data_IF_891520882571
#
_entry.id   IF_891520882571
#
_cell.length_a   1.000
_cell.length_b   1.000
_cell.length_c   1.000
_cell.angle_alpha   90.00
_cell.angle_beta   90.00
_cell.angle_gamma   90.00
#
_symmetry.space_group_name_H-M   'P 1'
#
loop_
_entity.id
_entity.type
_entity.pdbx_description
1 polymer ?
#
# COMPACT_ATOMS: atom_id res chain seq x y z
N UNK A 1 -13.82 -3.04 -4.12
CA UNK A 1 -13.12 -3.48 -4.87
C UNK A 1 -11.31 -2.92 -5.74
N UNK A 2 -10.45 -2.95 -5.12
CA UNK A 2 -8.90 -2.14 -5.90
C UNK A 2 -9.21 -2.38 -7.38
N UNK A 3 -8.64 -1.65 -7.74
CA UNK A 3 -8.42 -2.27 -9.53
C UNK A 3 -7.07 -2.49 -9.55
N UNK A 4 -6.47 -3.22 -10.20
CA UNK A 4 -4.97 -3.69 -10.75
C UNK A 4 -4.69 -2.56 -10.77
N UNK A 5 -4.65 -1.79 -11.55
CA UNK A 5 -4.13 -0.33 -12.16
C UNK A 5 -4.33 0.97 -10.90
N UNK A 6 -4.57 0.86 -9.76
CA UNK A 6 -4.49 1.65 -8.63
C UNK A 6 -2.86 0.88 -8.14
N UNK A 7 -2.49 0.15 -8.08
CA UNK A 7 -1.25 0.23 -7.71
C UNK A 7 0.05 0.15 -8.79
N UNK A 8 0.75 1.58 -8.92
CA UNK A 8 1.49 1.47 -9.58
C UNK A 8 3.03 1.04 -9.16
N UNK A 9 3.81 0.49 -10.32
CA UNK A 9 5.04 -0.38 -10.00
C UNK A 9 6.24 0.52 -9.26
N UNK A 10 5.92 1.88 -9.25
CA UNK A 10 6.57 2.47 -8.49
C UNK A 10 6.66 2.80 -6.79
N UNK A 11 5.51 2.02 -6.64
CA UNK A 11 5.01 2.03 -4.89
C UNK A 11 5.65 0.41 -4.39
N UNK A 12 6.04 0.38 -3.00
CA UNK A 12 6.75 -0.61 -2.35
C UNK A 12 6.03 -0.99 -1.24
N UNK A 13 5.26 -1.87 -1.30
CA UNK A 13 4.09 -2.19 -0.36
C UNK A 13 4.33 -3.19 0.30
N UNK A 14 4.49 -3.02 1.87
CA UNK A 14 5.65 -3.95 2.88
C UNK A 14 3.69 -4.92 3.53
N UNK A 15 3.47 -6.19 4.06
CA UNK A 15 2.68 -6.50 4.60
C UNK A 15 3.02 -7.01 6.20
N UNK A 16 3.03 -6.95 7.28
CA UNK A 16 2.45 -7.25 8.45
C UNK A 16 4.19 -7.35 8.78
N UNK A 17 4.48 -6.24 8.58
CA UNK A 17 5.66 -5.79 9.61
C UNK A 17 7.43 -6.89 8.39
N UNK A 18 6.73 -7.09 7.58
CA UNK A 18 7.42 -8.12 6.62
C UNK A 18 8.43 -6.97 5.77
N UNK A 19 9.81 -7.63 5.74
CA UNK A 19 11.21 -6.73 4.81
C UNK A 19 10.78 -6.75 3.69
N UNK A 20 10.02 -8.01 3.40
CA UNK A 20 9.87 -8.14 1.00
C UNK A 20 8.48 -7.71 0.75
N UNK A 21 8.40 -7.15 -0.13
CA UNK A 21 7.61 -6.54 -1.05
C UNK A 21 6.31 -7.36 -1.34
N UNK A 22 4.90 -7.33 -0.67
CA UNK A 22 4.01 -8.12 -0.71
C UNK A 22 4.00 -7.37 -2.47
N UNK A 23 3.37 -8.80 -2.54
CA UNK A 23 2.75 -9.45 -4.44
C UNK A 23 1.50 -8.31 -4.79
N UNK A 24 1.50 -7.94 -5.63
CA UNK A 24 -0.04 -7.01 -6.05
C UNK A 24 -0.93 -7.70 -6.18
N UNK A 25 -1.02 -9.04 -7.08
CA UNK A 25 -2.03 -10.38 -6.78
C UNK A 25 -3.11 -10.35 -5.11
N UNK A 26 -1.75 -10.48 -4.46
CA UNK A 26 -1.91 -10.63 -3.25
C UNK A 26 -2.68 -9.61 -2.34
N UNK A 27 -2.33 -8.32 -2.66
CA UNK A 27 -3.24 -7.45 -2.28
C UNK A 27 -4.51 -6.99 -2.45
N UNK A 28 -4.49 -7.39 -3.75
CA UNK A 28 -5.91 -7.35 -4.79
C UNK A 28 -6.81 -8.28 -4.27
N UNK A 29 -6.45 -9.77 -3.90
CA UNK A 29 -7.36 -10.21 -3.23
C UNK A 29 -7.59 -10.56 -1.78
N UNK A 30 -6.65 -9.56 -1.15
CA UNK A 30 -7.04 -8.99 0.60
C UNK A 30 -8.18 -7.78 0.07
N UNK A 31 -8.17 -7.03 -1.09
CA UNK A 31 -8.75 -5.70 -0.94
C UNK A 31 -9.94 -6.15 -1.73
N UNK A 32 -10.53 -7.43 -1.85
CA UNK A 32 -12.29 -7.87 -2.20
C UNK A 32 -12.30 -8.26 -0.79
N UNK A 33 -11.91 -8.12 0.49
CA UNK A 33 -12.62 -8.45 1.48
C UNK A 33 -12.68 -7.29 2.24
N UNK A 34 -12.36 -5.93 1.68
CA UNK A 34 -12.12 -4.83 2.28
C UNK A 34 -13.60 -4.02 1.93
N UNK A 35 -13.71 -3.60 3.12
CA UNK A 35 -15.08 -2.55 3.23
C UNK A 35 -14.95 -0.83 2.22
N UNK A 36 -15.85 -0.59 2.35
CA UNK A 36 -15.22 1.37 1.30
C UNK A 36 -14.47 2.12 2.71
N UNK A 37 -14.90 2.33 3.57
CA UNK A 37 -13.40 2.95 4.39
C UNK A 37 -12.16 2.53 4.26
N UNK A 38 -11.93 0.98 4.53
CA UNK A 38 -10.84 0.62 4.31
C UNK A 38 -10.39 0.26 2.86
N UNK A 39 -11.03 0.46 2.10
CA UNK A 39 -10.40 0.45 0.84
C UNK A 39 -9.99 2.22 0.09
N UNK A 40 -10.66 3.33 0.66
CA UNK A 40 -10.68 4.35 0.69
C UNK A 40 -9.22 4.86 1.79
N UNK A 41 -9.01 4.46 3.06
CA UNK A 41 -7.63 4.37 3.66
C UNK A 41 -6.41 3.64 2.92
N UNK A 42 -6.53 2.74 2.38
CA UNK A 42 -5.44 1.71 1.73
C UNK A 42 -5.31 3.21 0.21
N UNK A 43 -6.50 3.20 -0.66
CA UNK A 43 -6.05 4.51 -1.82
C UNK A 43 -5.17 5.57 -0.97
N UNK A 44 -5.76 6.23 -0.11
CA UNK A 44 -4.63 7.72 0.64
C UNK A 44 -3.53 6.95 0.87
N UNK A 45 -3.32 5.91 1.69
CA UNK A 45 -1.85 4.98 1.70
C UNK A 45 -1.06 5.19 0.73
N UNK A 46 -1.75 4.90 -0.52
CA UNK A 46 -0.89 4.25 -1.95
C UNK A 46 -0.76 5.52 -2.36
N UNK A 47 -1.39 6.70 -1.76
CA UNK A 47 -1.13 8.49 -2.55
C UNK A 47 -0.27 9.22 -1.56
N UNK A 48 -0.04 8.69 -0.51
CA UNK A 48 0.61 9.34 0.33
C UNK A 48 2.01 8.98 1.03
N UNK A 49 1.55 7.50 1.00
CA UNK A 49 2.69 6.81 1.82
C UNK A 49 2.71 6.48 3.25
N UNK A 50 3.08 5.84 4.03
CA UNK A 50 3.26 5.76 5.04
C UNK A 50 2.64 3.80 5.45
N UNK A 51 2.06 3.86 7.07
CA UNK A 51 2.27 2.46 7.29
C UNK A 51 0.25 2.93 7.91
N UNK A 52 -0.42 1.64 7.47
CA UNK A 52 -1.67 1.79 8.15
C UNK A 52 -2.33 -0.01 8.46
N UNK A 53 -2.47 -0.31 9.79
CA UNK A 53 -3.83 -1.70 9.92
C UNK A 53 -4.68 -1.52 9.14
N UNK A 54 -4.97 -2.32 8.61
CA UNK A 54 -6.33 -2.91 7.64
C UNK A 54 -6.50 -4.53 8.15
N UNK A 55 -7.69 -4.14 8.37
CA UNK A 55 -8.27 -5.25 9.41
C UNK A 55 -7.24 -6.08 9.99
N UNK A 56 -6.50 -7.30 10.20
CA UNK A 56 -5.34 -7.54 10.85
C UNK A 56 -3.76 -7.50 10.10
N UNK A 57 -4.31 -6.89 9.01
CA UNK A 57 -2.92 -6.41 8.15
C UNK A 57 -1.93 -5.58 8.36
N UNK A 58 -0.84 -5.01 8.31
CA UNK A 58 -0.27 -4.06 8.77
C UNK A 58 0.46 -4.02 7.36
N UNK A 59 0.37 -2.42 6.56
CA UNK A 59 0.25 -2.02 5.53
C UNK A 59 1.08 -1.33 5.59
N UNK A 60 2.54 -1.30 4.86
CA UNK A 60 3.51 -0.06 4.49
C UNK A 60 3.55 0.23 3.23
N UNK A 61 3.01 1.22 2.85
CA UNK A 61 3.58 2.28 1.51
C UNK A 61 4.75 2.98 1.57
N UNK A 62 5.71 2.57 1.16
CA UNK A 62 6.46 3.20 0.14
C UNK A 62 6.56 4.17 -1.24
N UNK A 63 6.36 5.19 -1.17
CA UNK A 63 6.50 5.90 -2.64
C UNK A 63 7.61 6.51 -2.94
N UNK A 64 7.76 6.27 -4.49
CA UNK A 64 9.51 6.61 -4.89
C UNK A 64 9.59 8.20 -4.77
N UNK A 65 8.44 8.66 -5.05
CA UNK A 65 8.92 10.60 -4.77
C UNK A 65 9.01 10.70 -3.36
N UNK A 66 8.60 9.82 -2.41
CA UNK A 66 9.13 10.83 -0.59
C UNK A 66 10.82 9.88 -0.75
N UNK A 67 10.93 9.41 -1.53
CA UNK A 67 12.62 8.50 -1.23
C UNK A 67 13.24 9.50 -2.04
N UNK A 68 12.90 10.23 -3.43
CA UNK A 68 13.29 11.24 -4.09
C UNK A 68 14.50 12.53 -3.05
N UNK A 69 12.36 13.13 -2.12
CA UNK A 69 12.96 14.01 -0.89
C UNK A 69 13.84 13.63 0.11
N UNK A 70 14.18 13.06 0.48
CA UNK A 70 14.94 12.10 2.09
C UNK A 70 16.09 12.24 1.26
N UNK A 71 16.58 11.97 0.15
CA UNK A 71 18.27 12.21 -0.42
C UNK A 71 18.71 13.37 -0.77
N UNK A 72 17.62 14.47 -0.55
CA UNK A 72 17.92 15.59 -1.15
C UNK A 72 17.61 16.71 0.14
N UNK A 73 17.59 16.44 1.30
CA UNK A 73 18.14 17.09 2.17
C UNK A 73 18.98 16.17 2.81
#
# INVERSE_FOLDING_TARGET
MLKKQSIRSTHKIYLNKSKEVADKNEIIALSEFWNENEEFLFRKLLKQGGSAKIQNNHFRVVVREKMLKLNEM
#
